data_IF_437740955680
#
_entry.id   IF_437740955680
#
_cell.length_a   1.000
_cell.length_b   1.000
_cell.length_c   1.000
_cell.angle_alpha   90.00
_cell.angle_beta   90.00
_cell.angle_gamma   90.00
#
_symmetry.space_group_name_H-M   'P 1'
#
loop_
_entity.id
_entity.type
_entity.pdbx_description
1 polymer ?
#
# COMPACT_ATOMS: atom_id res chain seq x y z
N UNK A 1 -37.02 -16.77 -17.56
CA UNK A 1 -36.06 -17.99 -17.32
C UNK A 1 -34.93 -17.93 -17.42
N UNK A 2 -34.28 -16.37 -18.12
CA UNK A 2 -32.94 -15.70 -18.46
C UNK A 2 -32.72 -14.76 -16.96
N UNK A 3 -33.25 -14.29 -16.34
CA UNK A 3 -33.57 -13.97 -15.44
C UNK A 3 -32.91 -14.36 -14.27
N UNK A 4 -33.64 -15.94 -13.73
CA UNK A 4 -33.51 -16.96 -13.11
C UNK A 4 -31.24 -17.42 -13.13
N UNK A 5 -31.72 -17.61 -14.54
CA UNK A 5 -30.05 -18.03 -14.61
C UNK A 5 -29.18 -17.48 -14.21
N UNK A 6 -29.27 -15.99 -14.72
CA UNK A 6 -28.38 -14.74 -14.89
C UNK A 6 -28.22 -14.09 -13.34
N UNK A 7 -29.56 -14.20 -12.39
CA UNK A 7 -29.01 -13.76 -10.59
C UNK A 7 -28.79 -14.67 -9.89
N UNK A 8 -28.88 -16.31 -10.30
CA UNK A 8 -28.10 -17.37 -9.23
C UNK A 8 -27.12 -17.27 -9.74
N UNK A 9 -26.25 -17.05 -10.87
CA UNK A 9 -24.93 -17.28 -11.18
C UNK A 9 -24.31 -15.92 -10.61
N UNK A 10 -24.96 -14.93 -10.71
CA UNK A 10 -24.01 -14.13 -9.71
C UNK A 10 -23.66 -13.84 -8.29
N UNK A 11 -24.91 -14.26 -7.54
CA UNK A 11 -24.88 -14.62 -6.47
C UNK A 11 -23.65 -15.67 -5.95
N UNK A 12 -23.78 -17.16 -6.65
CA UNK A 12 -22.33 -18.05 -6.68
C UNK A 12 -21.21 -16.85 -6.98
N UNK A 13 -20.97 -16.40 -7.82
CA UNK A 13 -19.79 -16.00 -8.41
C UNK A 13 -19.41 -14.63 -7.23
N UNK A 14 -20.04 -14.14 -6.20
CA UNK A 14 -19.55 -13.61 -4.84
C UNK A 14 -19.01 -14.24 -4.12
N UNK A 15 -19.36 -15.24 -3.69
CA UNK A 15 -19.30 -16.25 -2.78
C UNK A 15 -17.39 -17.14 -3.23
N UNK A 16 -17.32 -16.96 -4.42
CA UNK A 16 -16.06 -17.19 -4.52
C UNK A 16 -14.96 -16.05 -4.96
N UNK A 17 -15.25 -14.79 -4.77
CA UNK A 17 -14.34 -13.49 -4.76
C UNK A 17 -14.34 -13.21 -3.56
N UNK A 18 -14.82 -13.92 -2.33
CA UNK A 18 -14.81 -13.79 -0.97
C UNK A 18 -13.33 -13.54 -0.57
N UNK A 19 -12.71 -14.23 -1.48
CA UNK A 19 -11.08 -14.14 -1.17
C UNK A 19 -10.20 -13.59 -2.10
N UNK A 20 -10.58 -12.99 -2.93
CA UNK A 20 -9.62 -12.01 -3.72
C UNK A 20 -8.82 -11.43 -4.00
N UNK A 21 -7.81 -11.38 -2.92
CA UNK A 21 -6.95 -10.56 -2.98
C UNK A 21 -5.52 -10.70 -4.41
N UNK A 22 -6.05 -11.06 -5.35
CA UNK A 22 -5.10 -11.14 -6.60
C UNK A 22 -5.99 -11.60 -7.73
N UNK A 23 -5.63 -10.40 -8.57
CA UNK A 23 -6.24 -9.61 -9.99
C UNK A 23 -6.02 -11.45 -10.84
N UNK A 24 -5.73 -12.62 -10.61
CA UNK A 24 -5.58 -13.68 -11.34
C UNK A 24 -7.39 -14.89 -10.40
N UNK A 25 -7.76 -13.89 -9.58
CA UNK A 25 -9.25 -14.87 -8.98
C UNK A 25 -10.07 -14.01 -9.84
N UNK A 26 -10.07 -12.72 -10.28
CA UNK A 26 -11.25 -12.34 -10.16
C UNK A 26 -12.06 -12.74 -12.07
N UNK A 27 -10.06 -12.76 -12.57
CA UNK A 27 -10.19 -14.00 -14.21
C UNK A 27 -11.06 -15.12 -14.23
N UNK A 28 -10.57 -16.20 -12.87
CA UNK A 28 -10.97 -17.20 -12.41
C UNK A 28 -12.49 -17.49 -12.46
N UNK A 29 -13.09 -16.56 -11.40
CA UNK A 29 -14.21 -16.21 -11.14
C UNK A 29 -14.92 -15.70 -12.20
N UNK A 30 -14.85 -15.22 -13.39
CA UNK A 30 -15.31 -14.71 -14.45
C UNK A 30 -15.21 -16.14 -15.67
N UNK A 31 -14.41 -16.78 -15.35
CA UNK A 31 -14.42 -18.26 -16.40
C UNK A 31 -15.26 -19.25 -15.53
N UNK A 32 -15.40 -19.34 -14.37
CA UNK A 32 -16.36 -20.56 -13.49
C UNK A 32 -17.48 -20.04 -13.40
N UNK A 33 -17.90 -18.40 -13.92
CA UNK A 33 -19.12 -17.64 -13.90
C UNK A 33 -19.50 -18.44 -15.19
N UNK A 34 -18.85 -18.39 -16.39
CA UNK A 34 -18.79 -18.53 -17.79
C UNK A 34 -19.53 -20.39 -18.04
N UNK A 35 -18.80 -21.61 -17.16
CA UNK A 35 -18.92 -22.60 -16.84
C UNK A 35 -20.26 -22.84 -16.51
N UNK A 36 -20.47 -22.01 -15.28
CA UNK A 36 -21.96 -22.20 -14.61
C UNK A 36 -23.02 -21.94 -15.70
N UNK A 37 -23.11 -20.69 -16.14
CA UNK A 37 -24.21 -19.78 -17.12
C UNK A 37 -24.20 -21.13 -18.31
N UNK A 38 -23.10 -21.51 -18.64
CA UNK A 38 -23.14 -22.32 -20.26
C UNK A 38 -23.96 -23.81 -19.60
N UNK A 39 -23.71 -24.24 -18.33
CA UNK A 39 -24.28 -25.52 -17.63
C UNK A 39 -25.74 -25.51 -17.54
N UNK A 40 -25.72 -24.21 -17.14
CA UNK A 40 -27.63 -23.86 -16.53
C UNK A 40 -27.95 -24.02 -17.75
N UNK A 41 -27.64 -23.10 -19.16
CA UNK A 41 -28.21 -22.73 -20.18
C UNK A 41 -28.20 -24.16 -21.28
N UNK A 42 -27.02 -25.16 -21.20
CA UNK A 42 -27.27 -26.48 -21.59
C UNK A 42 -28.34 -27.02 -20.83
N UNK A 43 -28.73 -27.68 -19.29
CA UNK A 43 -29.60 -28.23 -18.63
C UNK A 43 -30.79 -27.77 -19.34
N UNK A 44 -31.05 -26.59 -19.71
CA UNK A 44 -32.84 -25.89 -20.42
C UNK A 44 -32.77 -26.23 -22.06
N UNK A 45 -31.66 -26.22 -22.54
CA UNK A 45 -31.16 -27.14 -23.85
C UNK A 45 -31.98 -28.23 -24.36
N UNK A 46 -31.07 -29.45 -23.10
CA UNK A 46 -31.80 -30.64 -22.61
C UNK A 46 -33.04 -31.22 -22.89
N UNK A 47 -33.87 -30.26 -21.91
CA UNK A 47 -35.11 -30.99 -21.88
C UNK A 47 -35.96 -29.98 -22.57
N UNK A 48 -35.23 -29.26 -23.73
CA UNK A 48 -36.09 -29.07 -24.78
C UNK A 48 -36.67 -29.60 -26.02
N UNK A 49 -37.79 -29.89 -26.00
CA UNK A 49 -38.59 -30.41 -27.15
C UNK A 49 -37.76 -30.23 -28.84
N UNK A 50 -37.50 -29.18 -28.83
CA UNK A 50 -37.96 -28.39 -30.04
C UNK A 50 -36.22 -27.95 -29.97
N UNK A 51 -35.10 -28.45 -29.51
CA UNK A 51 -33.98 -28.09 -29.17
C UNK A 51 -33.00 -28.27 -30.72
N UNK A 52 -32.43 -27.50 -30.98
CA UNK A 52 -31.39 -27.29 -32.44
C UNK A 52 -29.65 -27.02 -32.31
N UNK A 53 -29.18 -27.96 -32.62
CA UNK A 53 -27.49 -28.01 -32.91
C UNK A 53 -27.01 -26.66 -32.69
N UNK A 54 -27.58 -25.91 -33.44
CA UNK A 54 -27.45 -24.49 -34.17
C UNK A 54 -27.57 -23.27 -33.06
N UNK A 55 -28.22 -23.79 -31.99
CA UNK A 55 -27.97 -23.16 -30.56
C UNK A 55 -27.09 -23.12 -30.17
N UNK A 56 -26.20 -24.07 -29.60
CA UNK A 56 -24.97 -24.67 -29.18
C UNK A 56 -23.94 -23.39 -29.40
N UNK A 57 -23.54 -22.57 -30.45
CA UNK A 57 -22.68 -21.82 -30.77
C UNK A 57 -23.16 -20.16 -29.91
N UNK A 58 -24.26 -20.04 -29.64
CA UNK A 58 -25.01 -18.30 -29.52
C UNK A 58 -24.65 -18.93 -27.80
N UNK A 59 -25.21 -19.90 -27.28
CA UNK A 59 -25.28 -20.22 -25.98
C UNK A 59 -23.64 -20.31 -24.94
N UNK A 60 -22.92 -20.90 -26.24
CA UNK A 60 -20.96 -20.62 -25.32
C UNK A 60 -21.07 -19.00 -25.96
N UNK A 61 -21.58 -18.43 -27.00
CA UNK A 61 -20.93 -17.01 -26.88
C UNK A 61 -21.36 -16.48 -25.78
N UNK A 62 -22.87 -16.53 -25.39
CA UNK A 62 -23.55 -15.88 -23.94
C UNK A 62 -23.17 -15.90 -22.84
N UNK A 63 -22.65 -17.37 -22.78
CA UNK A 63 -22.27 -17.32 -21.30
C UNK A 63 -20.46 -17.33 -21.00
N UNK A 64 -20.09 -17.33 -22.32
CA UNK A 64 -18.55 -16.77 -22.43
C UNK A 64 -18.35 -15.12 -22.05
N UNK A 65 -19.42 -14.21 -22.57
CA UNK A 65 -19.88 -13.11 -22.53
C UNK A 65 -20.23 -12.55 -21.17
N UNK A 66 -21.05 -13.18 -20.58
CA UNK A 66 -21.44 -12.93 -19.46
C UNK A 66 -20.37 -12.84 -18.40
N UNK A 67 -19.64 -14.08 -18.67
CA UNK A 67 -18.59 -14.77 -17.22
C UNK A 67 -17.50 -13.07 -17.62
N UNK A 68 -16.75 -13.06 -18.82
CA UNK A 68 -16.40 -12.23 -19.37
C UNK A 68 -16.91 -11.20 -18.18
N UNK A 69 -17.80 -9.98 -19.36
CA UNK A 69 -18.42 -9.00 -18.41
C UNK A 69 -18.59 -8.82 -16.91
N UNK A 70 -19.12 -9.82 -16.72
CA UNK A 70 -19.22 -9.82 -15.04
C UNK A 70 -17.81 -10.06 -14.07
N UNK A 71 -16.41 -10.10 -14.63
CA UNK A 71 -15.51 -10.19 -13.77
C UNK A 71 -14.83 -8.73 -14.03
N UNK A 72 -14.68 -8.29 -15.41
CA UNK A 72 -14.59 -6.91 -15.94
C UNK A 72 -15.46 -6.02 -14.91
N UNK A 73 -16.45 -6.23 -14.45
CA UNK A 73 -17.77 -5.38 -13.82
C UNK A 73 -17.37 -5.29 -12.63
N UNK A 74 -16.69 -6.50 -11.83
CA UNK A 74 -16.75 -6.65 -10.61
C UNK A 74 -14.59 -6.36 -10.40
N UNK A 75 -14.39 -6.36 -10.93
CA UNK A 75 -12.79 -5.99 -10.95
C UNK A 75 -12.80 -4.35 -10.83
N UNK A 76 -13.66 -3.62 -12.33
CA UNK A 76 -14.10 -2.41 -11.99
C UNK A 76 -14.21 -1.87 -10.70
N UNK A 77 -15.77 -2.51 -10.70
CA UNK A 77 -16.27 -1.82 -9.13
C UNK A 77 -15.26 -2.13 -7.53
N UNK A 78 -14.39 -3.06 -7.62
CA UNK A 78 -13.89 -3.24 -6.43
C UNK A 78 -12.97 -2.32 -6.48
N UNK A 79 -11.87 -2.04 -7.64
CA UNK A 79 -11.22 -0.69 -7.57
C UNK A 79 -11.70 0.44 -7.65
N UNK A 80 -12.84 1.09 -8.32
CA UNK A 80 -13.76 2.21 -7.93
C UNK A 80 -14.04 2.46 -6.46
N UNK A 81 -14.84 1.33 -6.06
CA UNK A 81 -15.11 1.77 -4.43
C UNK A 81 -13.75 1.38 -3.24
N UNK A 82 -12.50 1.07 -3.87
CA UNK A 82 -11.33 1.17 -3.44
C UNK A 82 -10.94 2.77 -3.28
N UNK A 83 -11.03 3.15 -4.36
CA UNK A 83 -11.02 4.56 -4.73
C UNK A 83 -11.79 5.73 -3.61
N UNK A 84 -13.03 5.07 -3.77
CA UNK A 84 -14.21 6.02 -3.43
C UNK A 84 -13.98 5.87 -1.82
N UNK A 85 -13.78 4.80 -1.41
CA UNK A 85 -13.32 4.76 0.04
C UNK A 85 -12.06 4.70 0.97
N UNK A 86 -11.13 5.06 -0.05
CA UNK A 86 -9.78 5.39 0.42
C UNK A 86 -8.93 3.88 1.09
N UNK A 87 -9.28 2.86 0.64
CA UNK A 87 -8.78 1.26 1.01
C UNK A 87 -7.98 1.33 -0.01
N UNK A 88 -6.20 1.18 0.72
CA UNK A 88 -5.60 0.88 0.20
C UNK A 88 -5.70 -0.43 -0.35
N UNK A 89 -5.28 -0.75 -1.86
CA UNK A 89 -5.57 -1.57 -2.46
C UNK A 89 -3.90 -2.20 -2.96
N UNK A 90 -3.78 -3.92 -2.66
CA UNK A 90 -2.80 -4.46 -3.27
C UNK A 90 -2.14 -4.02 -4.62
N UNK A 91 -3.26 -3.47 -5.45
CA UNK A 91 -2.78 -3.20 -6.64
C UNK A 91 -1.97 -1.69 -6.61
N UNK A 92 -2.39 -0.98 -6.23
CA UNK A 92 -2.15 0.23 -5.68
C UNK A 92 -0.61 0.15 -5.06
N UNK A 93 -0.53 -1.10 -3.89
CA UNK A 93 0.86 -1.03 -3.68
C UNK A 93 1.91 -1.80 -4.17
N UNK A 94 1.40 -2.64 -5.07
CA UNK A 94 2.44 -2.73 -6.31
C UNK A 94 2.65 -1.56 -7.12
N UNK A 95 2.49 -1.04 -7.12
CA UNK A 95 2.53 0.25 -8.30
C UNK A 95 3.73 1.21 -7.70
N UNK A 96 3.15 1.65 -6.22
CA UNK A 96 3.78 2.12 -5.12
C UNK A 96 5.35 1.35 -4.86
N UNK A 97 5.14 0.52 -5.04
CA UNK A 97 6.60 -0.45 -4.88
C UNK A 97 7.61 -0.08 -5.55
N UNK A 98 7.30 0.27 -7.27
CA UNK A 98 8.16 0.51 -8.39
C UNK A 98 8.71 1.60 -7.65
N UNK A 99 10.33 1.55 -7.68
CA UNK A 99 11.38 2.63 -6.94
C UNK A 99 11.52 3.77 -8.62
N UNK A 100 10.71 3.66 -10.01
CA UNK A 100 10.69 4.93 -10.56
C UNK A 100 9.48 5.64 -10.04
N UNK A 101 9.13 5.68 -9.50
CA UNK A 101 8.04 6.63 -8.89
C UNK A 101 8.45 7.85 -8.31
N UNK A 102 8.11 9.21 -8.84
CA UNK A 102 8.52 10.72 -8.63
C UNK A 102 9.22 10.84 -7.46
N UNK A 103 8.23 10.66 -6.36
CA UNK A 103 8.83 10.45 -5.11
C UNK A 103 10.27 9.94 -4.69
N UNK A 104 10.21 8.92 -5.07
CA UNK A 104 11.25 8.08 -4.39
C UNK A 104 12.48 7.85 -5.28
N UNK A 105 12.21 8.51 -7.00
CA UNK A 105 13.22 8.82 -7.48
C UNK A 105 13.97 10.29 -7.12
N UNK A 106 13.00 11.71 -6.96
CA UNK A 106 13.50 12.28 -5.67
C UNK A 106 14.21 12.57 -4.52
N UNK A 107 13.84 11.01 -3.60
CA UNK A 107 14.65 10.43 -3.01
C UNK A 107 16.02 9.80 -3.11
N UNK A 108 15.76 9.18 -4.15
CA UNK A 108 17.26 8.76 -5.00
C UNK A 108 18.23 9.49 -5.72
N UNK A 109 17.97 10.30 -6.31
CA UNK A 109 18.60 11.88 -6.90
C UNK A 109 19.07 12.86 -5.39
N UNK A 110 17.91 13.56 -4.52
CA UNK A 110 18.37 13.93 -3.35
C UNK A 110 18.96 14.02 -2.07
N UNK A 111 18.51 12.72 -1.59
CA UNK A 111 18.96 12.09 -0.67
C UNK A 111 19.10 10.30 -0.83
N UNK A 112 20.48 10.04 -1.29
CA UNK A 112 20.64 8.70 -2.05
C UNK A 112 21.19 7.69 -0.52
N UNK A 113 21.38 7.96 0.52
CA UNK A 113 21.69 7.46 1.91
C UNK A 113 20.46 7.53 2.16
N UNK A 114 19.47 7.54 2.43
CA UNK A 114 18.17 7.78 3.24
C UNK A 114 17.38 6.54 2.06
N UNK A 115 17.52 7.24 1.00
CA UNK A 115 17.10 5.89 -0.17
C UNK A 115 17.20 4.84 0.04
N UNK A 116 18.94 4.39 -0.08
CA UNK A 116 18.99 3.09 -0.10
C UNK A 116 18.95 2.52 1.30
N UNK A 117 19.19 3.47 2.45
CA UNK A 117 18.53 2.93 4.17
C UNK A 117 16.83 2.52 3.87
N UNK A 118 16.42 3.55 3.35
CA UNK A 118 14.33 2.75 3.04
C UNK A 118 14.62 1.49 2.74
N UNK A 119 15.42 1.00 1.33
CA UNK A 119 14.97 0.19 0.51
C UNK A 119 15.58 -1.13 1.35
N UNK A 120 17.11 -0.90 2.27
CA UNK A 120 17.65 -1.93 2.75
C UNK A 120 16.47 -2.38 4.27
N UNK A 121 15.72 -1.15 4.63
CA UNK A 121 14.96 -1.25 5.50
C UNK A 121 13.35 -2.11 5.62
N UNK A 122 13.17 -1.57 4.13
CA UNK A 122 12.05 -2.62 3.45
C UNK A 122 12.20 -3.72 3.47
N UNK A 123 13.27 -4.22 2.91
CA UNK A 123 13.84 -5.88 2.44
C UNK A 123 13.90 -6.35 3.66
N UNK A 124 14.54 -5.55 4.90
CA UNK A 124 14.30 -6.36 6.71
C UNK A 124 13.49 -6.78 6.87
N UNK A 125 12.50 -5.38 7.00
CA UNK A 125 11.10 -5.57 7.64
C UNK A 125 9.76 -6.23 6.89
N UNK A 126 9.67 -6.42 5.30
CA UNK A 126 9.30 -7.22 4.46
C UNK A 126 9.06 -9.00 5.34
N UNK A 127 10.66 -9.33 5.61
CA UNK A 127 10.70 -10.78 5.82
C UNK A 127 10.30 -10.79 7.27
N UNK A 128 10.17 -9.78 8.09
CA UNK A 128 9.73 -10.09 9.88
C UNK A 128 8.37 -9.89 9.89
N UNK A 129 7.74 -9.45 8.47
CA UNK A 129 6.43 -8.96 8.35
C UNK A 129 5.73 -10.36 8.14
N UNK A 130 6.48 -10.84 7.06
CA UNK A 130 5.78 -12.56 6.47
C UNK A 130 6.31 -13.28 7.22
N UNK A 131 7.15 -13.24 8.47
CA UNK A 131 7.11 -14.54 9.51
C UNK A 131 6.00 -14.37 10.60
N UNK A 132 5.73 -13.38 10.70
CA UNK A 132 4.54 -13.07 11.56
C UNK A 132 3.57 -12.74 11.57
N UNK A 133 3.13 -12.96 9.86
CA UNK A 133 2.03 -13.21 9.37
C UNK A 133 1.34 -11.46 9.37
N UNK A 134 2.03 -10.31 8.81
CA UNK A 134 1.63 -9.36 8.62
C UNK A 134 1.56 -8.61 7.46
N UNK A 135 0.84 -7.99 6.68
CA UNK A 135 0.85 -7.69 5.45
C UNK A 135 2.45 -7.30 5.04
N UNK A 136 2.86 -7.94 4.51
CA UNK A 136 4.34 -7.93 3.76
C UNK A 136 4.66 -6.88 3.08
N UNK A 137 3.70 -7.13 1.57
CA UNK A 137 3.91 -5.78 0.62
C UNK A 137 3.64 -4.92 1.18
N UNK A 138 2.26 -4.11 1.99
CA UNK A 138 2.44 -2.70 3.16
C UNK A 138 3.67 -2.46 3.82
N UNK A 139 4.63 -3.30 4.37
CA UNK A 139 5.23 -3.41 5.40
C UNK A 139 6.59 -2.73 4.19
N UNK A 140 7.10 -3.54 3.14
CA UNK A 140 7.90 -2.75 1.91
C UNK A 140 7.64 -1.08 1.65
N UNK A 141 6.70 -1.38 1.07
CA UNK A 141 5.75 -0.15 0.57
C UNK A 141 5.85 0.68 1.65
N UNK A 142 5.83 0.98 2.32
CA UNK A 142 6.00 1.84 3.72
C UNK A 142 7.33 1.99 4.36
N UNK A 143 7.81 1.31 4.29
CA UNK A 143 9.55 1.41 4.49
C UNK A 143 10.20 2.29 3.35
N UNK A 144 9.76 2.39 2.03
CA UNK A 144 10.29 2.96 0.63
C UNK A 144 9.84 4.31 1.09
N UNK A 145 8.87 4.90 2.00
CA UNK A 145 8.32 5.72 1.56
C UNK A 145 8.34 6.75 3.25
N UNK A 146 8.56 5.78 4.59
CA UNK A 146 8.67 6.76 5.99
C UNK A 146 9.18 7.70 6.18
N UNK A 147 10.66 7.34 5.15
CA UNK A 147 11.92 8.49 5.81
C UNK A 147 11.69 9.56 4.63
N UNK A 148 10.61 9.86 3.80
CA UNK A 148 10.73 10.79 2.41
C UNK A 148 10.62 12.33 2.67
N UNK A 149 10.48 12.84 3.87
CA UNK A 149 10.50 14.21 5.13
C UNK A 149 11.85 14.33 4.70
N UNK A 150 12.93 13.53 5.23
CA UNK A 150 14.27 13.75 4.76
C UNK A 150 14.96 14.21 3.36
N UNK A 151 14.25 14.62 2.59
CA UNK A 151 14.34 15.64 1.29
C UNK A 151 14.41 17.35 1.32
N UNK A 152 12.98 17.42 2.89
CA UNK A 152 13.45 18.98 3.06
C UNK A 152 14.97 19.45 3.70
N UNK A 153 15.78 18.48 4.56
CA UNK A 153 17.10 18.81 4.82
C UNK A 153 18.13 17.96 4.89
N UNK A 154 18.62 17.16 3.91
CA UNK A 154 18.75 15.93 3.18
C UNK A 154 20.50 15.81 3.90
N UNK A 155 21.62 17.36 4.13
CA UNK A 155 22.47 17.04 4.95
C UNK A 155 22.44 16.89 6.75
N UNK A 156 21.28 17.12 6.85
CA UNK A 156 21.52 17.07 8.37
C UNK A 156 21.21 15.74 8.63
N UNK A 157 20.93 14.71 7.70
CA UNK A 157 20.93 12.94 7.95
C UNK A 157 22.09 12.43 7.57
N UNK A 158 22.87 11.74 8.45
CA UNK A 158 24.17 11.02 8.75
C UNK A 158 24.11 10.40 7.18
N UNK A 159 23.44 9.67 6.91
CA UNK A 159 23.73 8.52 5.73
C UNK A 159 23.77 9.51 4.66
N UNK A 160 22.98 10.83 4.62
CA UNK A 160 23.77 11.21 3.26
C UNK A 160 24.62 12.71 3.04
N UNK A 161 25.03 12.56 4.33
CA UNK A 161 26.87 13.39 4.48
C UNK A 161 27.67 12.35 3.69
N UNK A 162 28.19 13.21 2.39
CA UNK A 162 29.44 12.37 1.65
C UNK A 162 30.72 13.74 2.39
N UNK A 163 31.33 12.45 3.36
CA UNK A 163 32.49 13.09 4.30
C UNK A 163 32.81 14.51 4.13
N UNK A 164 32.09 15.12 4.98
CA UNK A 164 32.34 16.81 5.53
C UNK A 164 31.98 16.51 7.07
N UNK A 165 31.82 18.22 7.06
CA UNK A 165 31.21 18.79 8.18
C UNK A 165 29.98 18.28 8.54
N UNK A 166 29.81 17.93 9.78
CA UNK A 166 28.69 17.49 10.27
C UNK A 166 27.51 18.68 10.73
N UNK A 167 26.31 19.58 10.23
CA UNK A 167 25.75 20.76 10.44
C UNK A 167 25.40 20.89 11.96
N UNK A 168 25.00 19.89 12.52
CA UNK A 168 24.52 19.67 13.87
C UNK A 168 25.77 20.18 14.47
N UNK A 169 27.29 20.12 14.08
CA UNK A 169 28.12 20.49 15.01
C UNK A 169 28.00 22.25 15.32
N UNK A 170 27.49 23.00 14.64
CA UNK A 170 27.08 24.21 14.51
C UNK A 170 26.06 24.99 15.11
N UNK A 171 25.15 23.92 15.74
CA UNK A 171 23.81 23.83 16.10
C UNK A 171 23.50 23.68 17.49
N UNK A 172 23.00 24.27 18.45
CA UNK A 172 22.61 23.65 19.64
C UNK A 172 21.88 22.63 19.61
N UNK A 173 21.53 21.44 21.00
CA UNK A 173 20.78 20.24 20.46
C UNK A 173 19.54 20.59 20.75
N UNK A 174 19.02 21.51 21.20
CA UNK A 174 17.31 21.62 20.82
C UNK A 174 17.13 22.02 19.11
N UNK A 175 17.63 22.95 18.43
CA UNK A 175 17.37 22.99 17.40
C UNK A 175 18.06 21.79 16.52
N UNK A 176 18.86 21.17 16.84
CA UNK A 176 19.08 20.33 16.31
C UNK A 176 18.26 18.66 16.13
N UNK A 177 17.51 18.67 17.60
CA UNK A 177 16.24 17.69 17.85
C UNK A 177 15.58 17.93 16.59
N UNK A 178 14.83 19.25 16.88
CA UNK A 178 13.97 20.00 15.71
C UNK A 178 13.86 19.79 14.15
N UNK A 179 14.91 20.35 14.01
CA UNK A 179 15.23 19.66 12.37
C UNK A 179 15.29 17.92 12.11
N UNK A 180 15.23 17.68 13.10
CA UNK A 180 15.56 16.20 12.85
C UNK A 180 14.25 15.37 13.11
N UNK A 181 13.15 16.02 14.30
CA UNK A 181 11.64 15.66 14.31
C UNK A 181 10.69 16.30 13.16
N UNK A 182 11.04 17.46 12.52
CA UNK A 182 10.18 17.56 11.18
C UNK A 182 10.59 17.06 9.86
N UNK A 183 11.26 16.07 9.76
CA UNK A 183 10.95 15.18 9.20
C UNK A 183 9.89 14.23 9.04
N UNK A 184 9.18 14.02 9.96
CA UNK A 184 7.85 13.48 9.83
C UNK A 184 6.98 14.09 9.02
N UNK A 185 6.76 15.47 9.83
CA UNK A 185 5.96 16.46 9.25
C UNK A 185 6.45 16.91 8.33
N UNK A 186 7.29 17.28 7.32
CA UNK A 186 7.81 17.64 5.85
C UNK A 186 6.94 16.40 5.31
N UNK A 187 7.75 14.59 5.64
CA UNK A 187 7.16 13.44 4.84
C UNK A 187 5.54 13.16 5.19
N UNK A 188 4.92 13.76 5.94
CA UNK A 188 3.18 13.71 5.72
C UNK A 188 2.98 14.94 4.88
N UNK A 189 3.52 16.19 4.38
CA UNK A 189 3.10 17.34 3.65
C UNK A 189 3.46 16.21 2.00
N UNK A 190 4.70 15.78 1.80
CA UNK A 190 4.92 15.09 0.97
C UNK A 190 3.99 14.13 0.48
N UNK A 191 3.69 13.23 1.62
CA UNK A 191 2.36 12.34 0.97
C UNK A 191 1.48 12.65 0.63
N UNK A 192 0.96 13.66 1.37
CA UNK A 192 -0.41 14.76 0.73
C UNK A 192 -0.36 14.95 -0.82
N UNK A 193 0.70 15.64 -0.98
CA UNK A 193 1.13 15.82 -2.19
C UNK A 193 0.96 15.22 -3.64
N UNK A 194 1.74 13.98 -3.41
CA UNK A 194 1.90 12.43 -4.23
C UNK A 194 0.81 11.98 -4.38
N UNK A 195 -0.10 12.09 -3.09
CA UNK A 195 -1.12 11.53 -3.38
C UNK A 195 -1.27 9.88 -2.65
N UNK A 196 -0.07 9.87 -1.53
CA UNK A 196 -0.31 8.65 -0.99
C UNK A 196 -1.10 8.38 -0.36
N UNK A 197 -1.44 6.82 -0.04
CA UNK A 197 -2.68 6.11 0.44
C UNK A 197 -2.19 5.86 2.07
N UNK A 198 -3.45 6.64 3.10
CA UNK A 198 -3.45 6.66 4.33
C UNK A 198 -2.70 5.30 5.11
N UNK A 199 -2.50 4.35 4.61
CA UNK A 199 -1.87 3.10 5.25
C UNK A 199 -0.37 3.01 4.49
N UNK A 200 0.44 3.88 4.04
CA UNK A 200 1.39 4.08 3.78
C UNK A 200 1.72 5.22 4.12
N UNK A 201 1.35 6.33 4.25
CA UNK A 201 1.25 7.48 5.28
C UNK A 201 1.55 7.55 7.01
N UNK A 202 1.10 6.46 7.31
CA UNK A 202 0.97 5.75 8.58
C UNK A 202 2.11 5.69 9.05
N UNK A 203 3.25 5.03 8.10
CA UNK A 203 4.38 4.62 8.73
C UNK A 203 5.14 5.88 8.63
N UNK A 204 5.14 6.96 7.90
CA UNK A 204 5.67 8.32 7.89
C UNK A 204 5.19 8.76 9.73
N UNK A 205 4.47 9.09 9.67
CA UNK A 205 3.91 9.49 11.13
C UNK A 205 4.18 8.34 12.06
N UNK A 206 4.39 7.48 12.12
CA UNK A 206 4.29 6.26 13.52
C UNK A 206 5.87 5.74 13.49
N UNK A 207 6.49 5.27 12.92
CA UNK A 207 7.62 4.81 12.43
C UNK A 207 8.42 4.93 13.79
N UNK A 208 8.56 6.70 14.28
CA UNK A 208 9.39 6.79 15.54
C UNK A 208 8.47 6.92 16.86
N UNK A 209 7.26 6.76 16.39
CA UNK A 209 5.85 6.60 17.68
C UNK A 209 6.30 8.17 18.59
N UNK A 210 6.45 7.76 19.76
CA UNK A 210 7.21 8.76 20.98
C UNK A 210 7.99 8.80 21.22
N UNK A 211 9.16 8.37 20.85
CA UNK A 211 10.42 8.22 20.86
C UNK A 211 11.33 9.47 21.06
N UNK A 212 12.50 9.52 21.88
CA UNK A 212 12.79 10.31 21.82
C UNK A 212 14.65 10.33 20.99
N UNK A 213 14.90 11.77 20.45
CA UNK A 213 16.32 11.93 19.50
C UNK A 213 16.99 11.66 20.69
N UNK A 214 17.28 10.54 20.85
CA UNK A 214 18.56 10.36 22.29
C UNK A 214 19.59 11.31 22.14
N UNK A 215 20.21 11.17 21.39
CA UNK A 215 21.67 11.76 20.83
C UNK A 215 21.47 13.32 21.78
N UNK A 216 20.60 14.14 21.08
CA UNK A 216 20.50 15.80 21.71
C UNK A 216 20.26 15.90 22.89
N UNK A 217 19.02 14.68 22.99
CA UNK A 217 18.82 14.79 24.45
C UNK A 217 19.88 14.78 25.63
N UNK A 218 20.66 13.71 24.99
CA UNK A 218 21.19 13.59 26.32
C UNK A 218 22.78 14.41 25.97
N UNK A 219 22.94 15.11 24.89
CA UNK A 219 23.97 16.16 25.20
C UNK A 219 23.41 17.72 25.93
N UNK A 220 21.82 17.99 25.67
CA UNK A 220 21.27 18.92 26.44
C UNK A 220 21.22 18.43 28.07
N UNK A 221 20.68 17.51 28.34
CA UNK A 221 21.23 17.09 29.83
C UNK A 221 22.36 17.25 30.17
N UNK A 222 23.19 16.92 29.89
CA UNK A 222 24.85 16.83 30.58
C UNK A 222 25.15 18.28 30.76
N UNK A 223 24.19 19.70 29.85
CA UNK A 223 24.47 21.14 29.89
C UNK A 223 23.64 21.12 31.39
N UNK A 224 22.24 20.64 31.29
CA UNK A 224 21.37 21.18 31.83
C UNK A 224 20.70 20.58 32.17
N UNK A 225 20.55 19.03 33.83
CA UNK A 225 20.01 18.14 34.06
C UNK A 225 18.60 17.94 34.09
N UNK A 226 17.94 19.57 34.10
CA UNK A 226 16.31 20.04 34.29
C UNK A 226 15.89 19.92 32.67
N UNK A 227 16.44 19.65 31.56
CA UNK A 227 15.60 20.01 30.34
C UNK A 227 14.75 19.15 30.39
N UNK A 228 13.41 19.38 29.52
CA UNK A 228 11.85 18.07 29.23
C UNK A 228 12.13 17.91 27.91
N UNK A 229 12.35 16.25 28.76
CA UNK A 229 12.15 15.48 27.61
C UNK A 229 11.19 15.41 26.39
N UNK A 230 10.04 16.11 27.03
CA UNK A 230 9.51 16.56 25.59
C UNK A 230 9.41 17.03 24.67
N UNK A 231 11.02 18.49 24.76
CA UNK A 231 11.23 19.18 23.42
C UNK A 231 11.93 18.03 22.76
N UNK A 232 12.49 17.19 23.19
CA UNK A 232 13.08 16.10 22.52
C UNK A 232 12.67 15.34 21.87
N UNK A 233 11.25 14.65 22.01
CA UNK A 233 10.27 13.65 21.71
C UNK A 233 9.58 13.78 20.15
N UNK A 234 9.61 12.66 19.21
CA UNK A 234 8.43 12.78 18.53
C UNK A 234 7.60 13.02 19.15
N UNK A 235 6.25 13.67 18.02
CA UNK A 235 4.66 14.03 18.18
C UNK A 235 4.23 12.51 18.25
N UNK A 236 4.32 11.68 17.43
CA UNK A 236 3.82 10.50 17.85
C UNK A 236 2.94 10.57 16.70
N UNK A 237 1.73 9.92 16.25
CA UNK A 237 0.94 8.79 17.43
C UNK A 237 2.13 7.41 17.44
N UNK A 238 2.18 6.89 18.25
CA UNK A 238 2.44 5.63 18.45
C UNK A 238 2.32 4.44 17.53
N UNK A 239 2.88 3.39 17.23
CA UNK A 239 2.44 2.42 15.87
C UNK A 239 1.07 1.83 16.19
N UNK A 240 0.13 2.06 15.32
CA UNK A 240 -1.17 1.54 15.67
C UNK A 240 -1.61 0.31 15.27
N UNK A 241 -0.20 -0.20 14.31
CA UNK A 241 -0.78 -1.78 13.79
C UNK A 241 0.51 -2.69 13.77
N UNK A 242 0.75 -4.23 13.24
CA UNK A 242 2.08 -4.63 13.92
C UNK A 242 3.14 -4.82 12.33
N UNK A 243 2.09 -4.27 11.69
CA UNK A 243 3.03 -3.75 10.10
C UNK A 243 3.43 -1.89 10.64
#
# INVERSE_FOLDING_TARGET
>A
RLILVFGFGSVAGIVVVYRAERLNRHLLAGGVLAVIAFALLLGIWLVDPERKAADLPWMTAAALINGSLSSLLALGGFLSLGLLFGITTRVQLMELAQLNQPLLRRLQDEAPGTFHHSVIVGNLAERAAQLVGADSLLVRVGCYYHDVGKLLQPAFYIENQLAGDNPHDELDSQRSAKIVQEHVKGGLELARQHGLPQRVTAFIAEHHGTRLVTYFYRQAARENPRVDATDYSYPGPRPQSRE
#
